data_IF_464399164418
#
_entry.id   IF_464399164418
#
_cell.length_a   1.000
_cell.length_b   1.000
_cell.length_c   1.000
_cell.angle_alpha   90.00
_cell.angle_beta   90.00
_cell.angle_gamma   90.00
#
_symmetry.space_group_name_H-M   'P 1'
#
loop_
_entity.id
_entity.type
_entity.pdbx_description
1 polymer ?
#
# COMPACT_ATOMS: atom_id res chain seq x y z
N UNK A 1 6.26 -91.66 131.96
CA UNK A 1 6.67 -90.36 131.33
C UNK A 1 7.93 -90.30 130.81
N UNK A 2 8.19 -89.76 129.69
CA UNK A 2 9.45 -89.25 128.71
C UNK A 2 10.33 -88.51 129.54
N UNK A 3 11.69 -88.65 130.13
CA UNK A 3 11.93 -87.86 130.32
C UNK A 3 12.77 -86.78 129.82
N UNK A 4 12.49 -85.66 130.14
CA UNK A 4 13.18 -84.36 129.32
C UNK A 4 14.43 -84.49 128.50
N UNK A 5 15.15 -85.13 128.34
CA UNK A 5 16.37 -85.66 127.57
C UNK A 5 15.45 -85.69 126.10
N UNK A 6 14.86 -86.62 126.31
CA UNK A 6 13.96 -86.80 124.95
C UNK A 6 13.31 -85.80 124.29
N UNK A 7 12.64 -85.04 124.75
CA UNK A 7 11.81 -83.37 124.02
C UNK A 7 13.03 -82.89 123.59
N UNK A 8 14.26 -82.57 123.96
CA UNK A 8 15.32 -82.01 123.91
C UNK A 8 15.65 -82.64 122.24
N UNK A 9 16.38 -83.67 122.26
CA UNK A 9 16.44 -84.72 121.38
C UNK A 9 15.48 -84.46 120.01
N UNK A 10 14.37 -84.36 120.32
CA UNK A 10 13.38 -84.22 119.41
C UNK A 10 13.02 -83.15 118.28
N UNK A 11 13.58 -82.07 119.35
CA UNK A 11 13.48 -80.75 119.00
C UNK A 11 14.63 -80.36 118.00
N UNK A 12 16.21 -81.18 118.28
CA UNK A 12 16.98 -80.92 117.54
C UNK A 12 17.45 -81.78 116.31
N UNK A 13 16.55 -82.98 117.01
CA UNK A 13 16.56 -83.73 115.10
C UNK A 13 15.47 -82.87 114.30
N UNK A 14 14.34 -82.61 114.36
CA UNK A 14 13.75 -81.67 113.30
C UNK A 14 13.97 -80.10 112.83
N UNK A 15 14.60 -79.31 113.64
CA UNK A 15 16.17 -78.47 113.85
C UNK A 15 17.27 -78.48 112.71
N UNK A 16 17.51 -79.61 112.71
CA UNK A 16 18.48 -80.51 111.75
C UNK A 16 17.76 -80.86 110.10
N UNK A 17 16.44 -81.47 110.37
CA UNK A 17 15.53 -81.76 108.89
C UNK A 17 15.01 -80.31 108.37
N UNK A 18 14.83 -78.95 109.09
CA UNK A 18 14.41 -78.27 108.46
C UNK A 18 15.59 -77.55 108.09
N UNK A 19 17.11 -77.24 108.58
CA UNK A 19 18.10 -76.59 108.28
C UNK A 19 18.63 -77.36 107.12
N UNK A 20 18.47 -78.98 106.95
CA UNK A 20 18.42 -79.58 105.46
C UNK A 20 17.37 -78.99 104.83
N UNK A 21 16.48 -78.91 104.69
CA UNK A 21 15.23 -78.43 103.71
C UNK A 21 15.89 -77.08 103.29
N UNK A 22 15.53 -76.10 104.26
CA UNK A 22 16.31 -74.97 103.60
C UNK A 22 17.72 -74.79 102.86
N UNK A 23 18.37 -75.91 103.51
CA UNK A 23 19.60 -75.81 102.41
C UNK A 23 20.05 -76.62 101.24
N UNK A 24 18.66 -77.17 101.07
CA UNK A 24 18.18 -77.88 99.34
C UNK A 24 17.58 -77.25 98.62
N UNK A 25 16.82 -76.11 99.27
CA UNK A 25 15.94 -75.13 98.43
C UNK A 25 16.24 -74.19 98.20
N UNK A 26 17.67 -73.78 99.31
CA UNK A 26 18.39 -72.94 98.79
C UNK A 26 19.58 -72.97 97.48
N UNK A 27 19.72 -74.31 97.15
CA UNK A 27 20.93 -74.68 96.02
C UNK A 27 19.97 -75.02 94.73
N UNK A 28 18.64 -75.32 94.87
CA UNK A 28 18.16 -75.39 93.89
C UNK A 28 17.70 -73.94 93.77
N UNK A 29 17.28 -73.04 94.12
CA UNK A 29 16.91 -71.76 93.84
C UNK A 29 17.92 -70.96 93.01
N UNK A 30 19.62 -71.21 93.57
CA UNK A 30 20.71 -70.77 93.17
C UNK A 30 20.66 -71.67 92.17
N UNK A 31 20.88 -72.63 91.79
CA UNK A 31 20.82 -73.35 90.31
C UNK A 31 19.38 -73.09 89.10
N UNK A 32 18.64 -72.21 89.59
CA UNK A 32 17.56 -71.76 88.44
C UNK A 32 18.01 -70.56 88.16
N UNK A 33 18.38 -69.62 89.30
CA UNK A 33 19.29 -68.05 88.88
C UNK A 33 20.27 -68.51 88.13
N UNK A 34 21.40 -69.69 88.11
CA UNK A 34 22.53 -69.53 87.40
C UNK A 34 22.08 -69.80 85.76
N UNK A 35 21.25 -71.23 85.48
CA UNK A 35 20.68 -71.36 84.83
C UNK A 35 19.94 -70.29 84.14
N UNK A 36 18.83 -69.28 84.31
CA UNK A 36 18.55 -68.62 83.50
C UNK A 36 19.42 -66.65 83.72
N UNK A 37 20.89 -67.18 83.85
CA UNK A 37 21.70 -66.29 84.28
C UNK A 37 21.38 -64.69 83.36
N UNK A 38 20.90 -64.99 81.77
CA UNK A 38 21.14 -63.32 81.14
C UNK A 38 19.95 -62.67 81.60
N UNK A 39 18.30 -63.43 82.28
CA UNK A 39 17.16 -62.73 82.86
C UNK A 39 17.73 -62.16 84.10
N UNK A 40 18.34 -62.65 85.09
CA UNK A 40 18.56 -61.60 86.09
C UNK A 40 19.81 -61.12 86.60
N UNK A 41 20.96 -61.21 85.94
CA UNK A 41 22.02 -60.92 85.30
C UNK A 41 21.89 -58.86 85.94
N UNK A 42 20.94 -58.00 85.44
CA UNK A 42 20.58 -56.63 85.78
C UNK A 42 19.71 -56.66 86.77
N UNK A 43 19.83 -57.43 87.47
CA UNK A 43 18.75 -57.31 88.70
C UNK A 43 19.43 -56.67 89.83
N UNK A 44 19.61 -56.02 90.94
CA UNK A 44 20.53 -55.63 91.30
C UNK A 44 20.58 -56.62 92.84
N UNK A 45 19.64 -57.63 92.93
CA UNK A 45 19.12 -58.34 94.06
C UNK A 45 20.45 -59.72 94.09
N UNK A 46 20.29 -60.23 92.11
CA UNK A 46 21.24 -61.03 92.04
C UNK A 46 22.90 -60.55 91.20
N UNK A 47 22.91 -59.34 91.26
CA UNK A 47 24.04 -59.20 90.80
C UNK A 47 25.82 -59.30 91.83
N UNK A 48 25.70 -59.77 93.12
CA UNK A 48 26.64 -60.46 93.47
C UNK A 48 26.59 -61.79 93.41
N UNK A 49 25.87 -62.37 92.64
CA UNK A 49 26.31 -63.79 92.27
C UNK A 49 26.94 -64.04 91.13
N UNK A 50 27.51 -62.95 90.56
CA UNK A 50 27.87 -62.68 89.08
C UNK A 50 29.17 -63.34 89.56
N UNK A 51 30.35 -63.92 88.49
CA UNK A 51 31.53 -64.38 88.22
C UNK A 51 32.74 -62.79 88.41
N UNK A 52 32.39 -61.93 87.73
CA UNK A 52 32.94 -60.29 87.74
C UNK A 52 31.54 -59.05 87.89
N UNK A 53 31.57 -58.65 88.68
CA UNK A 53 30.45 -57.71 89.31
C UNK A 53 30.91 -56.58 88.70
N UNK A 54 31.86 -56.03 88.18
CA UNK A 54 32.39 -54.19 87.40
C UNK A 54 32.02 -54.73 86.10
N UNK A 55 32.44 -56.00 85.53
CA UNK A 55 32.28 -56.12 84.19
C UNK A 55 30.76 -56.16 84.20
N UNK A 56 29.67 -56.71 84.49
CA UNK A 56 28.33 -56.87 84.43
C UNK A 56 27.46 -55.77 85.01
N UNK A 57 28.11 -54.89 85.86
CA UNK A 57 27.81 -53.54 86.53
C UNK A 57 27.55 -52.58 85.21
N UNK A 58 29.04 -52.87 84.71
CA UNK A 58 29.46 -51.71 83.35
C UNK A 58 28.45 -52.09 81.96
N UNK A 59 27.80 -53.41 81.80
CA UNK A 59 27.54 -53.73 81.09
C UNK A 59 26.14 -53.71 81.17
N UNK A 60 25.33 -53.50 82.08
CA UNK A 60 23.96 -53.64 82.63
C UNK A 60 23.77 -51.83 82.49
N UNK A 61 24.91 -50.62 82.64
CA UNK A 61 24.03 -49.66 82.92
C UNK A 61 24.54 -48.87 81.38
N UNK A 62 25.77 -49.58 80.52
CA UNK A 62 25.65 -48.78 79.19
C UNK A 62 24.53 -49.62 78.10
N UNK A 63 23.56 -50.97 78.67
CA UNK A 63 22.58 -51.24 77.99
C UNK A 63 21.38 -50.51 78.37
N UNK A 64 21.28 -49.88 79.21
CA UNK A 64 20.56 -49.65 79.75
C UNK A 64 20.59 -47.62 79.30
N UNK A 65 21.58 -47.19 78.83
CA UNK A 65 21.95 -46.20 78.25
C UNK A 65 21.62 -46.27 76.67
N UNK A 66 22.11 -47.09 76.21
CA UNK A 66 21.55 -47.17 74.83
C UNK A 66 19.78 -47.26 74.94
N UNK A 67 19.08 -48.15 75.67
CA UNK A 67 17.80 -48.29 75.73
C UNK A 67 17.33 -46.66 76.11
N UNK A 68 17.73 -46.08 77.15
CA UNK A 68 17.17 -44.72 77.34
C UNK A 68 17.73 -43.89 76.45
N UNK A 69 18.68 -43.85 75.91
CA UNK A 69 19.12 -43.13 74.48
C UNK A 69 17.93 -43.04 73.08
N UNK A 70 17.45 -44.11 72.68
CA UNK A 70 16.12 -43.99 72.19
C UNK A 70 15.39 -43.73 72.59
N UNK A 71 14.55 -43.22 73.93
CA UNK A 71 13.77 -42.21 73.83
C UNK A 71 14.14 -40.95 74.29
N UNK A 72 15.38 -40.61 74.55
CA UNK A 72 16.11 -39.47 74.53
C UNK A 72 16.58 -39.06 72.90
N UNK A 73 16.20 -39.53 72.35
CA UNK A 73 16.49 -39.13 70.59
C UNK A 73 14.64 -38.84 70.09
N UNK A 74 13.73 -39.77 70.76
CA UNK A 74 12.56 -39.38 70.15
C UNK A 74 12.53 -38.05 70.18
N UNK A 75 12.48 -36.79 70.71
CA UNK A 75 12.47 -35.44 70.41
C UNK A 75 13.22 -34.82 69.40
N UNK A 76 14.35 -35.60 69.25
CA UNK A 76 15.42 -34.81 68.38
C UNK A 76 14.78 -35.22 66.72
N UNK A 77 14.30 -36.49 67.08
CA UNK A 77 13.84 -36.99 65.49
C UNK A 77 12.36 -36.34 65.12
N UNK A 78 11.72 -36.48 65.91
CA UNK A 78 10.38 -35.59 66.05
C UNK A 78 10.49 -34.28 65.64
N UNK A 79 11.38 -33.00 66.25
CA UNK A 79 11.91 -31.89 65.63
C UNK A 79 12.12 -32.06 64.39
N UNK A 80 13.30 -33.31 63.91
CA UNK A 80 14.04 -33.05 62.33
C UNK A 80 13.03 -33.61 61.40
N UNK A 81 12.04 -34.54 61.67
CA UNK A 81 10.63 -34.34 60.76
C UNK A 81 9.68 -33.75 60.44
N UNK A 82 9.78 -32.94 61.22
CA UNK A 82 8.80 -31.72 61.44
C UNK A 82 9.83 -30.78 60.75
N UNK A 83 10.72 -30.61 60.51
CA UNK A 83 11.93 -29.70 59.46
C UNK A 83 11.82 -30.16 58.27
N UNK A 84 12.17 -31.40 58.13
CA UNK A 84 11.90 -31.46 56.77
C UNK A 84 10.70 -31.69 56.14
N UNK A 85 9.44 -32.07 56.72
CA UNK A 85 8.07 -31.47 56.17
C UNK A 85 8.28 -30.12 56.06
N UNK A 86 7.89 -29.14 57.00
CA UNK A 86 8.38 -27.64 56.27
C UNK A 86 9.52 -27.35 55.50
N UNK A 87 10.15 -27.80 55.17
CA UNK A 87 11.36 -27.71 54.09
C UNK A 87 10.58 -28.27 52.69
N UNK A 88 10.10 -29.58 52.79
CA UNK A 88 9.31 -29.89 51.68
C UNK A 88 7.63 -29.52 51.73
N UNK A 89 7.30 -28.61 52.23
CA UNK A 89 5.97 -28.07 52.22
C UNK A 89 6.36 -26.47 51.67
N UNK A 90 7.90 -25.96 52.18
CA UNK A 90 8.29 -24.90 51.23
C UNK A 90 8.94 -25.04 49.73
N UNK A 91 9.09 -26.23 49.58
CA UNK A 91 9.51 -26.26 48.32
C UNK A 91 8.94 -26.38 47.36
N UNK A 92 7.54 -27.39 47.88
CA UNK A 92 6.23 -27.10 47.07
C UNK A 92 5.99 -26.07 46.92
N UNK A 93 5.74 -24.93 47.39
CA UNK A 93 5.12 -23.46 47.44
C UNK A 93 6.13 -22.79 46.54
N UNK A 94 7.11 -22.68 46.58
CA UNK A 94 8.20 -22.29 45.78
C UNK A 94 7.91 -23.13 44.19
N UNK A 95 7.64 -24.34 43.95
CA UNK A 95 7.36 -24.76 42.71
C UNK A 95 5.98 -24.01 42.36
N UNK A 96 4.57 -24.30 43.23
CA UNK A 96 3.76 -23.80 43.12
C UNK A 96 3.76 -22.20 42.69
N UNK A 97 4.72 -21.41 42.88
CA UNK A 97 5.16 -19.73 42.72
C UNK A 97 5.78 -19.92 41.02
N UNK A 98 6.69 -20.66 41.22
CA UNK A 98 6.85 -20.90 39.40
C UNK A 98 5.79 -21.23 38.60
N UNK A 99 4.94 -22.11 39.16
CA UNK A 99 4.13 -22.78 38.25
C UNK A 99 3.30 -21.56 38.03
N UNK A 100 2.74 -20.41 38.65
CA UNK A 100 1.84 -19.36 38.79
C UNK A 100 2.20 -18.82 37.57
N UNK A 101 3.77 -18.35 38.08
CA UNK A 101 4.51 -17.38 37.14
C UNK A 101 4.54 -18.09 35.26
N UNK A 102 4.72 -19.14 35.22
CA UNK A 102 4.52 -20.16 33.95
C UNK A 102 2.96 -19.73 33.59
N UNK A 103 2.13 -19.87 34.19
CA UNK A 103 0.92 -19.46 33.52
C UNK A 103 0.53 -18.19 33.41
N UNK A 104 0.71 -17.16 33.96
CA UNK A 104 0.82 -15.79 33.40
C UNK A 104 2.02 -15.91 32.48
N UNK A 105 3.11 -16.18 31.82
CA UNK A 105 4.02 -16.29 30.67
C UNK A 105 2.95 -17.01 29.52
N UNK A 106 2.42 -17.79 29.74
CA UNK A 106 1.16 -18.81 28.57
C UNK A 106 0.36 -18.14 28.22
N UNK A 107 -0.59 -17.85 29.61
CA UNK A 107 -1.82 -16.27 29.13
C UNK A 107 -1.27 -15.01 28.51
N UNK A 108 -0.22 -14.36 28.84
CA UNK A 108 0.42 -13.51 28.11
C UNK A 108 0.52 -13.34 26.49
N UNK A 109 1.36 -14.79 26.65
CA UNK A 109 1.74 -15.25 25.06
C UNK A 109 0.72 -15.47 24.30
N UNK A 110 -0.30 -15.90 24.38
CA UNK A 110 -1.37 -16.13 24.29
C UNK A 110 -2.46 -15.05 23.48
N UNK A 111 -2.98 -14.30 24.38
CA UNK A 111 -3.24 -13.18 24.04
C UNK A 111 -2.28 -12.13 23.16
N UNK A 112 -1.14 -12.28 23.25
CA UNK A 112 -0.15 -11.63 21.96
C UNK A 112 -0.10 -12.26 20.65
N UNK A 113 -0.69 -14.00 20.62
CA UNK A 113 -0.38 -14.33 19.34
C UNK A 113 -1.63 -14.06 19.13
N UNK A 114 -3.37 -14.51 19.92
CA UNK A 114 -4.60 -13.94 19.32
C UNK A 114 -4.72 -12.75 18.38
N UNK A 115 -3.68 -11.52 19.48
CA UNK A 115 -3.98 -9.87 18.65
C UNK A 115 -3.75 -9.95 17.74
N UNK A 116 -2.04 -10.70 17.39
CA UNK A 116 -1.42 -10.74 16.00
C UNK A 116 -2.19 -11.65 15.01
N UNK A 117 -2.97 -12.07 15.29
CA UNK A 117 -3.27 -13.51 14.32
C UNK A 117 -4.59 -12.07 14.07
N UNK A 118 -5.17 -12.06 14.84
CA UNK A 118 -6.50 -10.79 14.09
C UNK A 118 -5.94 -9.45 12.91
N UNK A 119 -4.74 -8.84 14.23
CA UNK A 119 -3.87 -7.97 13.32
C UNK A 119 -3.50 -8.11 11.85
N UNK A 120 -2.81 -9.40 11.59
CA UNK A 120 -2.92 -10.06 10.26
C UNK A 120 -3.61 -10.76 9.33
N UNK A 121 -4.89 -10.59 9.62
CA UNK A 121 -6.12 -10.65 8.98
C UNK A 121 -6.31 -9.39 8.34
N UNK A 122 -6.42 -8.62 9.02
CA UNK A 122 -6.93 -6.60 8.97
C UNK A 122 -5.96 -6.03 8.28
N UNK A 123 -4.88 -6.90 7.74
CA UNK A 123 -3.82 -6.26 7.28
C UNK A 123 -3.94 -6.28 5.69
N UNK A 124 -4.03 -7.36 5.62
CA UNK A 124 -4.53 -8.40 4.81
C UNK A 124 -5.72 -7.73 3.79
N UNK A 125 -7.35 -7.12 4.58
CA UNK A 125 -8.24 -6.19 4.08
C UNK A 125 -7.84 -5.45 3.26
N UNK A 126 -6.72 -4.24 4.25
CA UNK A 126 -6.45 -2.72 4.21
C UNK A 126 -4.95 -3.11 3.18
N UNK A 127 -4.69 -4.07 2.55
CA UNK A 127 -3.75 -4.25 1.27
C UNK A 127 -4.62 -4.50 -0.21
N UNK A 128 -5.42 -4.80 -0.04
CA UNK A 128 -6.86 -5.16 -0.94
C UNK A 128 -7.48 -4.21 -1.25
N UNK A 129 -7.60 -3.37 -0.25
CA UNK A 129 -8.49 -1.56 -0.01
C UNK A 129 -7.48 -1.03 -1.02
N UNK A 130 -5.93 -1.14 -1.05
CA UNK A 130 -4.66 -0.22 -1.09
C UNK A 130 -4.30 -0.83 -3.05
N UNK A 131 -5.22 -2.11 -2.92
CA UNK A 131 -4.82 -2.68 -4.79
C UNK A 131 -6.16 -1.96 -5.34
N UNK A 132 -7.13 -2.34 -4.47
CA UNK A 132 -8.42 -1.63 -5.50
C UNK A 132 -8.20 0.13 -5.82
N UNK A 133 -7.93 0.88 -4.69
CA UNK A 133 -7.49 1.96 -5.43
C UNK A 133 -6.58 2.59 -6.19
N UNK A 134 -4.99 1.66 -6.21
CA UNK A 134 -4.37 1.69 -6.99
C UNK A 134 -5.18 0.76 -8.72
N UNK A 135 -5.70 0.37 -8.75
CA UNK A 135 -6.52 -0.52 -10.08
C UNK A 135 -7.55 0.94 -10.16
N UNK A 136 -8.05 1.33 -9.56
CA UNK A 136 -9.22 2.35 -10.09
C UNK A 136 -8.52 3.59 -10.18
N UNK A 137 -7.11 3.92 -9.89
CA UNK A 137 -6.74 5.49 -10.35
C UNK A 137 -6.24 5.04 -11.50
N UNK A 138 -5.08 3.96 -12.03
CA UNK A 138 -4.73 3.29 -12.91
C UNK A 138 -5.64 3.73 -14.24
N UNK A 139 -6.68 2.83 -14.09
CA UNK A 139 -8.18 2.71 -14.87
C UNK A 139 -8.90 4.50 -15.32
N UNK A 140 -8.65 5.01 -14.33
CA UNK A 140 -9.12 6.53 -14.84
C UNK A 140 -7.93 7.27 -15.21
N UNK A 141 -6.70 7.13 -14.70
CA UNK A 141 -5.44 7.43 -15.74
C UNK A 141 -5.58 7.28 -16.79
N UNK A 142 -5.67 5.87 -17.64
CA UNK A 142 -6.04 5.32 -18.49
C UNK A 142 -7.12 5.75 -19.48
N UNK A 143 -8.34 6.45 -19.34
CA UNK A 143 -9.30 6.89 -19.60
C UNK A 143 -9.03 8.66 -19.92
N UNK A 144 -8.44 9.10 -19.11
CA UNK A 144 -8.15 10.64 -19.50
C UNK A 144 -6.98 10.41 -20.59
N UNK A 145 -6.00 9.74 -20.47
CA UNK A 145 -4.83 9.63 -21.49
C UNK A 145 -5.43 9.55 -22.98
N UNK A 146 -6.69 8.70 -22.70
CA UNK A 146 -7.07 7.82 -24.18
C UNK A 146 -7.87 9.58 -24.39
N UNK A 147 -9.01 9.85 -24.24
CA UNK A 147 -9.58 11.26 -24.54
C UNK A 147 -8.78 12.23 -24.61
N UNK A 148 -7.29 12.69 -23.82
CA UNK A 148 -6.65 13.62 -24.24
C UNK A 148 -6.15 14.01 -25.60
N UNK A 149 -5.52 12.14 -26.33
CA UNK A 149 -5.25 11.85 -27.17
C UNK A 149 -5.96 12.09 -28.53
N UNK A 150 -7.08 11.18 -28.02
CA UNK A 150 -8.19 11.08 -29.47
C UNK A 150 -8.61 12.75 -29.56
N UNK A 151 -8.90 14.06 -28.65
CA UNK A 151 -9.34 15.42 -28.72
C UNK A 151 -7.51 15.82 -29.46
N UNK A 152 -6.95 15.36 -29.06
CA UNK A 152 -5.28 16.38 -29.91
C UNK A 152 -5.74 15.34 -31.19
N UNK A 153 -5.90 14.03 -31.65
CA UNK A 153 -6.30 13.54 -32.80
C UNK A 153 -7.32 14.12 -33.66
N UNK A 154 -7.99 14.95 -32.91
CA UNK A 154 -9.60 15.71 -33.60
C UNK A 154 -9.12 16.44 -34.27
N UNK A 155 -8.63 17.41 -33.32
CA UNK A 155 -8.16 18.86 -33.39
C UNK A 155 -7.21 18.76 -34.44
N UNK A 156 -5.83 18.17 -34.68
CA UNK A 156 -5.16 17.71 -35.82
C UNK A 156 -5.82 17.49 -37.13
N UNK A 157 -6.85 17.09 -36.72
CA UNK A 157 -7.60 16.43 -38.12
C UNK A 157 -8.33 17.73 -38.73
N UNK A 158 -9.32 18.91 -37.73
CA UNK A 158 -9.77 19.93 -37.87
C UNK A 158 -8.71 21.18 -38.89
N UNK A 159 -7.31 20.90 -37.87
CA UNK A 159 -6.19 22.07 -38.42
C UNK A 159 -6.11 21.71 -40.19
N UNK A 160 -5.60 20.09 -40.59
CA UNK A 160 -5.43 19.67 -41.18
C UNK A 160 -6.52 19.45 -42.72
N UNK A 161 -8.41 19.63 -42.12
CA UNK A 161 -9.17 19.99 -43.38
C UNK A 161 -9.32 21.55 -43.39
N UNK A 162 -9.00 22.16 -42.51
CA UNK A 162 -8.71 23.69 -42.79
C UNK A 162 -7.67 24.25 -43.84
N UNK A 163 -6.60 23.90 -43.41
CA UNK A 163 -5.50 23.85 -44.40
C UNK A 163 -5.38 23.67 -45.60
N UNK A 164 -6.07 22.17 -45.78
CA UNK A 164 -6.73 21.45 -47.25
C UNK A 164 -7.44 21.92 -47.67
N UNK A 165 -8.51 21.45 -48.97
CA UNK A 165 -8.58 22.28 -50.36
C UNK A 165 -10.36 22.72 -49.75
N UNK A 166 -11.05 21.77 -48.34
CA UNK A 166 -12.58 22.23 -48.13
C UNK A 166 -11.88 23.66 -47.60
N UNK A 167 -11.67 24.12 -46.47
CA UNK A 167 -10.72 25.50 -46.12
C UNK A 167 -10.30 26.78 -47.05
N UNK A 168 -9.72 25.88 -48.49
CA UNK A 168 -8.93 27.09 -48.67
C UNK A 168 -10.50 27.36 -49.96
N UNK A 169 -11.20 26.82 -50.12
CA UNK A 169 -12.93 27.12 -51.27
C UNK A 169 -12.82 28.10 -49.66
N UNK A 170 -13.17 27.52 -48.67
CA UNK A 170 -13.91 28.80 -47.59
C UNK A 170 -13.43 30.39 -47.55
N UNK A 171 -11.86 30.10 -47.77
CA UNK A 171 -11.16 31.51 -47.50
C UNK A 171 -11.26 32.38 -48.98
N UNK A 172 -11.54 31.49 -49.56
CA UNK A 172 -11.65 32.09 -51.10
C UNK A 172 -13.24 33.06 -51.64
N UNK A 173 -14.34 32.46 -50.59
CA UNK A 173 -15.44 33.15 -50.52
C UNK A 173 -15.43 34.43 -50.71
N UNK A 174 -15.72 35.35 -51.37
CA UNK A 174 -15.52 36.89 -51.03
C UNK A 174 -14.17 37.48 -51.93
N UNK A 175 -13.88 36.98 -52.61
CA UNK A 175 -12.03 37.52 -53.00
C UNK A 175 -12.74 37.46 -54.46
N UNK A 176 -13.64 38.78 -55.15
CA UNK A 176 -14.79 38.84 -56.17
C UNK A 176 -14.63 40.61 -56.53
N UNK A 177 -14.80 40.85 -57.83
CA UNK A 177 -14.82 42.20 -58.35
C UNK A 177 -16.06 42.20 -58.49
N UNK A 178 -16.60 43.31 -58.73
CA UNK A 178 -17.69 43.73 -59.55
C UNK A 178 -18.11 43.86 -60.82
N UNK A 179 -19.39 42.78 -61.01
CA UNK A 179 -19.66 42.02 -62.44
C UNK A 179 -19.59 43.21 -63.72
N UNK A 180 -19.47 44.28 -63.57
CA UNK A 180 -19.36 45.49 -64.65
C UNK A 180 -18.01 45.96 -64.68
N UNK A 181 -17.31 45.42 -64.18
CA UNK A 181 -15.98 45.96 -64.79
C UNK A 181 -15.18 45.79 -65.17
N UNK A 182 -14.79 46.51 -66.23
CA UNK A 182 -13.96 46.39 -67.49
C UNK A 182 -13.28 45.44 -67.79
N UNK A 183 -12.73 44.58 -68.78
CA UNK A 183 -11.54 44.14 -68.76
C UNK A 183 -11.14 44.10 -70.31
N UNK A 184 -10.16 44.45 -70.23
CA UNK A 184 -9.44 44.18 -72.07
C UNK A 184 -8.80 43.70 -72.81
N UNK A 185 -9.59 43.01 -73.33
CA UNK A 185 -8.60 41.87 -74.25
C UNK A 185 -7.98 41.90 -75.21
N UNK A 186 -6.91 41.32 -75.64
CA UNK A 186 -5.69 41.03 -76.31
C UNK A 186 -5.74 41.84 -77.85
N UNK A 187 -7.33 41.38 -78.53
CA UNK A 187 -7.57 41.97 -80.10
C UNK A 187 -7.97 43.15 -79.58
N UNK A 188 -8.19 44.51 -78.63
CA UNK A 188 -8.92 45.57 -78.50
C UNK A 188 -9.96 45.66 -77.67
N UNK A 189 -10.67 44.14 -77.80
CA UNK A 189 -12.28 44.36 -77.58
C UNK A 189 -12.41 44.47 -75.90
N UNK A 190 -13.48 45.15 -75.18
CA UNK A 190 -13.75 44.96 -74.00
C UNK A 190 -14.92 44.35 -73.60
N UNK A 191 -15.04 43.74 -72.95
CA UNK A 191 -15.98 42.79 -72.64
C UNK A 191 -16.14 43.08 -70.45
N UNK A 192 -17.00 43.35 -70.23
CA UNK A 192 -17.59 43.42 -68.54
C UNK A 192 -17.12 41.78 -68.15
N UNK A 193 -16.11 41.83 -67.01
CA UNK A 193 -16.02 40.57 -66.38
C UNK A 193 -17.25 39.35 -66.51
N UNK A 194 -18.38 39.89 -66.36
CA UNK A 194 -19.45 38.94 -66.15
C UNK A 194 -19.65 38.43 -67.45
N UNK A 195 -19.38 38.97 -68.52
CA UNK A 195 -19.57 38.41 -69.93
C UNK A 195 -18.41 37.92 -70.48
N UNK A 196 -17.23 37.99 -70.08
CA UNK A 196 -15.86 36.93 -70.38
C UNK A 196 -16.33 35.38 -70.64
N UNK A 197 -15.99 34.98 -71.98
CA UNK A 197 -15.70 33.59 -72.20
C UNK A 197 -14.47 32.65 -71.79
N UNK A 198 -14.87 31.81 -71.59
CA UNK A 198 -13.52 30.61 -71.53
C UNK A 198 -12.75 30.44 -72.80
N UNK A 199 -11.68 30.85 -72.91
CA UNK A 199 -10.57 30.88 -73.43
C UNK A 199 -10.16 32.61 -74.18
N UNK A 200 -11.27 33.70 -73.43
CA UNK A 200 -10.65 34.72 -74.09
C UNK A 200 -9.20 35.08 -73.01
N UNK A 201 -8.75 36.18 -74.14
CA UNK A 201 -6.91 36.31 -74.04
C UNK A 201 -7.45 37.42 -73.18
N UNK A 202 -6.93 38.02 -72.31
CA UNK A 202 -6.43 39.43 -71.67
C UNK A 202 -5.36 40.31 -71.95
N UNK A 203 -5.27 41.75 -71.61
CA UNK A 203 -4.53 42.50 -72.61
C UNK A 203 -2.70 41.96 -72.57
N UNK A 204 -2.44 41.27 -71.11
CA UNK A 204 -1.20 40.54 -70.45
C UNK A 204 -0.52 39.24 -71.50
N UNK A 205 -2.16 38.81 -72.75
CA UNK A 205 -1.10 37.55 -73.10
C UNK A 205 -2.35 36.34 -72.05
N UNK A 206 -2.87 35.96 -71.10
CA UNK A 206 -2.94 35.11 -70.11
C UNK A 206 -4.63 34.86 -71.00
N UNK A 207 -4.93 33.75 -70.42
CA UNK A 207 -6.25 33.16 -70.93
C UNK A 207 -7.46 32.72 -69.77
N UNK A 208 -8.18 33.28 -70.22
CA UNK A 208 -9.74 32.73 -69.10
C UNK A 208 -9.90 31.07 -68.99
N UNK A 209 -9.69 30.60 -68.09
CA UNK A 209 -9.64 29.35 -67.47
C UNK A 209 -11.07 28.77 -66.86
N UNK A 210 -10.97 30.17 -65.89
CA UNK A 210 -12.49 29.53 -65.41
C UNK A 210 -13.07 30.88 -65.19
N UNK A 211 -14.56 31.19 -65.29
CA UNK A 211 -15.76 32.43 -64.74
C UNK A 211 -16.58 31.66 -63.80
N UNK A 212 -16.74 32.57 -62.55
CA UNK A 212 -17.29 32.25 -61.07
C UNK A 212 -18.48 33.36 -60.82
N UNK A 213 -19.73 32.32 -60.64
CA UNK A 213 -20.47 33.56 -59.56
C UNK A 213 -20.64 33.17 -58.43
N UNK A 214 -20.69 34.56 -57.32
CA UNK A 214 -20.12 33.96 -56.34
C UNK A 214 -21.50 35.06 -55.61
N UNK A 215 -22.91 34.39 -54.75
CA UNK A 215 -23.74 35.14 -54.25
C UNK A 215 -23.18 35.99 -53.01
N UNK A 216 -23.99 37.20 -52.84
CA UNK A 216 -24.04 37.94 -51.79
C UNK A 216 -24.39 38.75 -51.49
N UNK A 217 -26.02 37.56 -51.48
CA UNK A 217 -26.81 38.42 -51.11
C UNK A 217 -27.45 38.27 -49.53
N UNK A 218 -27.30 36.55 -48.99
CA UNK A 218 -27.13 36.36 -48.02
C UNK A 218 -26.35 37.70 -46.85
N UNK A 219 -25.16 37.93 -46.86
CA UNK A 219 -24.41 38.82 -45.86
C UNK A 219 -23.95 39.70 -47.13
N UNK A 220 -24.14 40.79 -47.22
CA UNK A 220 -23.85 41.92 -47.85
C UNK A 220 -22.65 42.26 -47.98
N UNK A 221 -21.08 41.74 -48.49
CA UNK A 221 -20.10 42.63 -48.30
C UNK A 221 -19.78 43.59 -49.10
N UNK A 222 -19.04 44.74 -48.43
CA UNK A 222 -19.18 45.80 -49.96
C UNK A 222 -17.98 45.93 -50.52
N UNK A 223 -18.10 46.88 -51.37
CA UNK A 223 -16.41 46.54 -51.90
C UNK A 223 -15.54 47.69 -51.77
N UNK A 224 -14.26 47.73 -52.09
CA UNK A 224 -13.34 48.62 -52.01
C UNK A 224 -12.96 49.29 -53.34
N UNK A 225 -12.92 50.71 -54.00
CA UNK A 225 -13.09 51.08 -54.90
C UNK A 225 -11.51 51.82 -55.08
N UNK A 226 -10.80 51.85 -56.52
CA UNK A 226 -9.86 51.98 -56.83
C UNK A 226 -9.91 52.86 -57.54
N UNK A 227 -9.90 54.10 -57.77
CA UNK A 227 -10.10 55.16 -58.24
C UNK A 227 -9.73 55.29 -59.81
N UNK A 228 -10.02 55.71 -60.61
CA UNK A 228 -9.30 55.67 -62.44
C UNK A 228 -8.15 54.61 -62.22
N UNK A 229 -7.93 53.45 -61.89
CA UNK A 229 -7.35 52.26 -62.23
C UNK A 229 -7.43 51.65 -62.87
N UNK A 230 -8.77 51.93 -63.31
CA UNK A 230 -9.53 50.27 -64.36
C UNK A 230 -9.43 50.87 -65.82
N UNK A 231 -9.60 50.13 -66.46
CA UNK A 231 -9.39 50.55 -68.25
C UNK A 231 -10.07 51.98 -68.61
N UNK A 232 -9.39 52.65 -69.94
CA UNK A 232 -9.80 54.05 -69.74
C UNK A 232 -9.78 55.06 -68.80
N UNK A 233 -9.44 54.71 -67.39
CA UNK A 233 -9.68 55.33 -66.03
C UNK A 233 -11.19 55.31 -65.47
N UNK A 234 -11.66 53.78 -65.88
CA UNK A 234 -12.95 54.02 -64.86
C UNK A 234 -12.44 52.94 -63.63
N UNK A 235 -13.57 53.19 -62.38
CA UNK A 235 -13.15 52.92 -61.23
C UNK A 235 -13.21 51.36 -61.45
N UNK A 236 -12.22 50.74 -60.47
CA UNK A 236 -12.60 49.37 -59.96
C UNK A 236 -12.87 49.03 -58.21
N UNK A 237 -14.05 48.79 -58.77
CA UNK A 237 -14.52 48.14 -57.31
C UNK A 237 -14.51 46.22 -57.39
N UNK A 238 -13.69 46.03 -56.22
CA UNK A 238 -13.22 45.01 -55.51
C UNK A 238 -13.69 44.81 -54.26
N UNK A 239 -13.78 43.10 -53.84
CA UNK A 239 -13.99 43.19 -52.30
C UNK A 239 -12.71 43.17 -51.68
N UNK A 240 -12.26 43.35 -50.17
CA UNK A 240 -11.32 43.94 -49.59
C UNK A 240 -10.40 42.92 -49.34
N UNK A 241 -10.63 41.71 -49.02
CA UNK A 241 -9.94 40.56 -49.23
C UNK A 241 -9.40 39.85 -50.46
N UNK A 242 -9.24 40.72 -51.46
CA UNK A 242 -9.26 40.16 -52.63
C UNK A 242 -7.59 40.62 -52.73
N UNK A 243 -6.45 40.28 -53.64
CA UNK A 243 -5.17 40.47 -53.62
C UNK A 243 -4.53 41.46 -54.95
N UNK A 244 -4.13 42.82 -55.21
CA UNK A 244 -3.79 43.39 -55.66
C UNK A 244 -2.12 43.56 -55.28
N UNK A 245 -1.33 43.55 -56.89
CA UNK A 245 -0.28 43.71 -56.55
C UNK A 245 0.38 45.68 -56.58
N UNK A 246 1.39 45.47 -54.96
CA UNK A 246 1.37 47.07 -55.10
C UNK A 246 3.10 46.91 -55.79
N UNK A 247 3.46 47.50 -56.73
CA UNK A 247 4.53 48.06 -57.10
C UNK A 247 5.56 48.68 -56.17
N UNK A 248 5.35 49.61 -54.89
CA UNK A 248 6.35 50.18 -54.39
C UNK A 248 6.68 49.34 -53.57
N UNK A 249 6.20 48.14 -52.93
CA UNK A 249 6.83 46.96 -52.29
C UNK A 249 7.30 45.87 -52.95
N UNK A 250 7.08 45.68 -54.44
CA UNK A 250 6.81 44.21 -55.31
C UNK A 250 6.03 43.17 -54.81
N UNK A 251 4.92 42.97 -53.92
CA UNK A 251 4.05 42.02 -53.35
C UNK A 251 2.60 42.84 -53.61
N UNK A 252 1.99 40.99 -53.56
CA UNK A 252 0.62 40.95 -53.60
C UNK A 252 0.28 41.30 -52.42
N UNK A 253 -0.71 42.18 -51.88
CA UNK A 253 -1.24 42.43 -50.38
C UNK A 253 -2.88 42.99 -50.88
N UNK A 254 -3.91 42.73 -49.78
CA UNK A 254 -4.93 42.64 -49.65
C UNK A 254 -5.37 44.02 -50.29
N UNK A 255 -6.86 43.80 -51.05
CA UNK A 255 -7.05 45.07 -51.55
C UNK A 255 -7.33 46.39 -50.09
N UNK A 256 -8.03 45.81 -49.29
CA UNK A 256 -8.14 46.55 -48.18
C UNK A 256 -6.85 47.40 -47.50
N UNK A 257 -6.03 47.05 -47.71
CA UNK A 257 -4.13 47.38 -47.27
C UNK A 257 -3.76 48.49 -48.27
N UNK A 258 -4.55 48.02 -49.36
CA UNK A 258 -3.57 48.67 -51.03
C UNK A 258 -4.06 50.70 -50.53
N UNK A 259 -2.93 51.20 -51.07
CA UNK A 259 -2.92 52.55 -50.65
C UNK A 259 -3.82 53.51 -51.45
N UNK A 260 -3.99 53.50 -52.66
CA UNK A 260 -5.18 53.78 -53.56
C UNK A 260 -6.32 53.12 -53.49
N UNK A 261 -6.91 52.28 -52.69
CA UNK A 261 -7.98 51.64 -52.43
C UNK A 261 -8.99 52.17 -51.54
N UNK A 262 -9.97 52.65 -51.30
CA UNK A 262 -11.13 53.53 -50.52
C UNK A 262 -12.29 52.43 -50.33
N UNK A 263 -12.66 51.98 -48.96
CA UNK A 263 -14.05 51.49 -48.55
C UNK A 263 -15.16 52.46 -48.95
N UNK A 264 -15.87 51.59 -49.99
CA UNK A 264 -16.98 52.01 -50.24
C UNK A 264 -18.45 51.46 -49.49
N UNK A 265 -19.25 52.06 -49.48
CA UNK A 265 -20.50 51.57 -49.24
C UNK A 265 -21.53 50.44 -50.37
N UNK A 266 -20.72 50.90 -51.30
CA UNK A 266 -21.41 50.30 -52.81
C UNK A 266 -21.78 48.59 -52.49
N UNK A 267 -22.81 47.74 -52.88
CA UNK A 267 -22.79 46.37 -52.82
C UNK A 267 -23.95 45.86 -53.95
N UNK A 268 -23.56 44.84 -54.15
CA UNK A 268 -24.11 43.80 -55.08
C UNK A 268 -24.96 42.31 -54.70
N UNK A 269 -25.68 41.93 -55.26
CA UNK A 269 -26.48 40.48 -55.41
C UNK A 269 -25.25 39.20 -55.05
N UNK A 270 -24.28 39.73 -56.38
CA UNK A 270 -22.94 38.43 -56.57
C UNK A 270 -21.89 39.59 -57.07
N UNK A 271 -20.84 38.17 -57.19
CA UNK A 271 -19.53 38.78 -57.60
C UNK A 271 -19.06 38.26 -58.29
N UNK A 272 -18.32 38.42 -59.44
CA UNK A 272 -17.75 38.17 -60.71
C UNK A 272 -16.57 37.28 -60.31
N UNK A 273 -15.81 36.64 -60.79
CA UNK A 273 -14.60 35.76 -60.18
C UNK A 273 -13.55 35.18 -61.81
N UNK A 274 -12.73 35.26 -61.54
CA UNK A 274 -11.69 34.32 -62.84
C UNK A 274 -10.64 34.28 -62.13
N UNK A 275 -10.26 32.38 -63.06
CA UNK A 275 -9.21 31.79 -63.28
C UNK A 275 -8.31 32.04 -64.43
N UNK A 276 -7.33 32.66 -64.63
CA UNK A 276 -6.27 32.54 -65.25
C UNK A 276 -4.90 31.77 -65.31
N UNK A 277 -4.92 31.37 -66.59
CA UNK A 277 -3.50 31.15 -66.85
C UNK A 277 -2.24 30.98 -66.53
N UNK A 278 -1.63 32.12 -65.71
CA UNK A 278 -0.73 33.04 -65.48
C UNK A 278 -1.37 33.54 -64.20
N UNK A 279 -2.86 33.25 -63.14
CA UNK A 279 -2.91 33.74 -62.01
C UNK A 279 -3.05 34.94 -61.49
N UNK A 280 -2.96 35.90 -63.13
CA UNK A 280 -2.95 37.01 -62.75
C UNK A 280 -4.01 37.67 -63.75
N UNK A 281 -4.98 39.10 -62.91
CA UNK A 281 -5.76 39.70 -63.72
C UNK A 281 -5.68 40.81 -63.76
N UNK A 282 -5.31 41.09 -65.23
CA UNK A 282 -4.92 42.35 -65.65
C UNK A 282 -5.80 43.57 -65.66
N UNK A 283 -6.47 45.03 -64.88
CA UNK A 283 -7.27 45.54 -65.08
C UNK A 283 -6.87 47.24 -65.21
N UNK A 284 -6.83 47.62 -66.08
CA UNK A 284 -6.29 49.04 -66.67
C UNK A 284 -4.77 49.04 -66.12
N UNK A 285 -4.41 50.00 -65.23
CA UNK A 285 -3.13 50.18 -64.79
C UNK A 285 -2.72 49.19 -63.71
N UNK A 286 -3.56 48.53 -62.95
CA UNK A 286 -3.70 47.42 -61.72
C UNK A 286 -3.60 45.71 -62.13
N UNK A 287 -3.08 45.21 -61.17
CA UNK A 287 -2.74 43.78 -61.64
C UNK A 287 -3.11 42.99 -60.48
N UNK A 288 -3.89 42.52 -61.01
CA UNK A 288 -4.82 41.63 -59.87
C UNK A 288 -4.65 39.84 -59.67
N UNK A 289 -4.55 39.52 -58.71
CA UNK A 289 -4.15 37.79 -58.40
C UNK A 289 -5.59 37.15 -58.72
N UNK A 290 -5.67 36.23 -59.55
CA UNK A 290 -6.60 35.54 -59.89
C UNK A 290 -7.45 34.91 -58.56
N UNK A 291 -8.51 33.94 -58.26
CA UNK A 291 -9.27 33.30 -57.54
C UNK A 291 -8.32 32.20 -56.97
N UNK A 292 -7.44 31.66 -57.47
CA UNK A 292 -6.34 30.56 -56.70
C UNK A 292 -5.03 31.33 -56.14
N UNK A 293 -5.25 31.79 -54.28
CA UNK A 293 -4.10 32.32 -54.17
C UNK A 293 -3.14 31.13 -53.55
N UNK A 294 -3.13 29.73 -53.99
CA UNK A 294 -2.32 28.84 -53.05
C UNK A 294 -0.55 29.93 -53.38
N UNK A 295 -0.60 29.64 -54.73
CA UNK A 295 1.14 29.83 -55.48
C UNK A 295 1.53 31.43 -54.71
N UNK A 296 0.79 32.07 -54.29
CA UNK A 296 1.47 33.39 -53.91
C UNK A 296 1.74 33.16 -52.28
N UNK A 297 1.53 31.94 -51.54
CA UNK A 297 2.08 31.77 -50.14
C UNK A 297 2.92 30.80 -50.42
N UNK A 298 3.43 29.58 -51.54
CA UNK A 298 4.04 28.71 -51.47
C UNK A 298 5.35 29.45 -51.99
N UNK A 299 5.55 30.97 -52.38
CA UNK A 299 6.64 31.56 -52.42
C UNK A 299 7.33 32.62 -51.10
N UNK A 300 6.57 32.33 -49.95
CA UNK A 300 6.79 32.82 -48.77
C UNK A 300 6.95 31.95 -47.35
N UNK A 301 8.29 30.66 -48.21
CA UNK A 301 8.32 29.90 -47.12
C UNK A 301 9.90 29.72 -47.74
#
# INVERSE_FOLDING_TARGET
MPSGKNWINFIYINLAFALYIIGVFYYSQLAEIKANWPLYRCNPMYMPLADDINENFIFCVQSMQIDFMGYLLQPITFITSAITSMLGNFLDTIQNVRAMFNKIRTFFTNIIQSIFGVFLNLIIEFQRIIIGIKDLIGKTIGIMVSLMYTMDGSIKTMRSVWNGPPGQMVRALGRCFYPNTFILLKNGEKKYMKDLDLGDVLSDGSIVESVMKIDNKREPIPFYVIKGGGVEGNDIYVTGSHLVFNKTINKFIKVEDYSNAVKSDFKTDWFSCLITSNHKIPIGNEIFWDWEDHFIKMKMV
#
